data_IF_367947168032
#
_entry.id   IF_367947168032
#
_cell.length_a   1.000
_cell.length_b   1.000
_cell.length_c   1.000
_cell.angle_alpha   90.00
_cell.angle_beta   90.00
_cell.angle_gamma   90.00
#
_symmetry.space_group_name_H-M   'P 1'
#
loop_
_entity.id
_entity.type
_entity.pdbx_description
1 polymer ?
#
# COMPACT_ATOMS: atom_id res chain seq x y z
N UNK A 1 1.99 7.78 3.18
CA UNK A 1 2.69 8.61 3.98
C UNK A 1 3.75 8.74 3.43
N UNK A 2 4.77 7.92 2.86
CA UNK A 2 6.09 8.29 2.11
C UNK A 2 5.80 9.17 0.40
N UNK A 3 4.72 8.06 -0.34
CA UNK A 3 4.60 8.61 -1.46
C UNK A 3 3.83 10.06 -1.46
N UNK A 4 3.11 10.46 -0.49
CA UNK A 4 2.77 11.58 -0.58
C UNK A 4 3.44 12.91 -0.38
N UNK A 5 4.72 12.44 0.76
CA UNK A 5 5.28 13.90 0.66
C UNK A 5 6.38 13.64 -0.43
N UNK A 6 6.46 12.78 -1.12
CA UNK A 6 7.39 12.81 -2.19
C UNK A 6 6.58 13.40 -3.51
N UNK A 7 5.52 13.18 -3.37
CA UNK A 7 4.44 13.87 -4.56
C UNK A 7 4.05 15.48 -3.93
N UNK A 8 3.91 16.09 -2.57
CA UNK A 8 4.28 17.00 -2.33
C UNK A 8 5.60 17.92 -2.73
N UNK A 9 6.73 16.93 -2.52
CA UNK A 9 7.93 17.72 -3.14
C UNK A 9 7.73 17.69 -4.56
N UNK A 10 7.81 17.07 -5.32
CA UNK A 10 7.64 17.21 -6.58
C UNK A 10 6.82 18.63 -7.30
N UNK A 11 6.20 18.75 -5.98
CA UNK A 11 4.74 19.38 -6.78
C UNK A 11 5.09 21.25 -5.92
N UNK A 12 5.85 21.12 -5.31
CA UNK A 12 6.78 22.04 -4.83
C UNK A 12 7.83 22.59 -5.72
N UNK A 13 8.52 21.72 -6.39
CA UNK A 13 9.49 21.60 -6.95
C UNK A 13 9.07 22.79 -8.70
N UNK A 14 8.13 21.96 -8.92
CA UNK A 14 7.42 22.34 -10.13
C UNK A 14 6.49 23.98 -9.92
N UNK A 15 6.16 24.14 -8.89
CA UNK A 15 5.51 25.32 -8.75
C UNK A 15 6.90 26.91 -8.83
N UNK A 16 7.83 25.96 -8.19
CA UNK A 16 9.15 26.77 -7.99
C UNK A 16 9.96 26.85 -9.14
N UNK A 17 9.90 25.85 -10.09
CA UNK A 17 10.82 26.14 -11.17
C UNK A 17 9.34 26.97 -12.44
N UNK A 18 7.83 26.48 -12.33
CA UNK A 18 7.47 27.82 -12.99
C UNK A 18 7.09 29.46 -12.70
N UNK A 19 7.36 29.83 -11.65
CA UNK A 19 8.13 31.07 -10.80
C UNK A 19 9.40 31.81 -11.85
N UNK A 20 10.32 30.65 -12.13
CA UNK A 20 11.81 30.57 -12.15
C UNK A 20 11.89 30.73 -14.07
N UNK A 21 12.01 32.14 -14.61
CA UNK A 21 11.62 32.72 -16.10
C UNK A 21 12.60 31.27 -16.89
N UNK A 22 13.41 30.62 -15.96
CA UNK A 22 14.74 29.81 -16.64
C UNK A 22 14.09 28.34 -16.57
N UNK A 23 12.99 28.18 -15.78
CA UNK A 23 12.66 26.39 -15.20
C UNK A 23 13.20 25.78 -14.27
N UNK A 24 14.29 26.58 -13.46
CA UNK A 24 15.08 25.82 -12.38
C UNK A 24 14.76 26.55 -11.14
N UNK A 25 15.06 25.26 -10.40
CA UNK A 25 14.85 25.82 -8.98
C UNK A 25 16.16 25.86 -8.36
N UNK A 26 16.27 27.15 -7.94
CA UNK A 26 17.91 27.28 -7.38
C UNK A 26 18.09 27.56 -5.83
N UNK A 27 18.96 27.58 -5.69
CA UNK A 27 19.83 27.91 -4.14
C UNK A 27 18.62 28.54 -3.22
N UNK A 28 18.24 29.57 -3.59
CA UNK A 28 17.40 30.82 -3.12
C UNK A 28 16.07 30.45 -2.84
N UNK A 29 15.46 28.85 -3.46
CA UNK A 29 14.05 28.44 -3.46
C UNK A 29 14.60 28.16 -1.26
N UNK A 30 13.13 28.34 -0.92
CA UNK A 30 13.02 27.35 0.26
C UNK A 30 13.60 26.35 0.76
N UNK A 31 13.70 26.74 2.69
CA UNK A 31 14.58 25.26 2.66
C UNK A 31 13.80 23.52 2.49
N UNK A 32 12.70 23.64 2.65
CA UNK A 32 12.04 22.77 1.60
C UNK A 32 12.45 22.00 0.69
N UNK A 33 12.32 22.86 -0.40
CA UNK A 33 12.70 22.20 -1.56
C UNK A 33 14.31 21.92 -1.40
N UNK A 34 15.16 22.53 -1.18
CA UNK A 34 16.43 22.14 -0.96
C UNK A 34 16.86 20.88 -0.47
N UNK A 35 15.78 20.04 0.93
CA UNK A 35 15.77 19.04 1.36
C UNK A 35 15.59 18.07 0.68
N UNK A 36 14.70 18.32 0.21
CA UNK A 36 13.59 17.12 -0.68
C UNK A 36 14.59 16.95 -2.17
N UNK A 37 15.34 18.06 -2.50
CA UNK A 37 16.19 17.81 -4.50
C UNK A 37 16.96 16.78 -4.02
N UNK A 38 17.26 16.86 -3.32
CA UNK A 38 18.67 15.92 -3.03
C UNK A 38 18.10 14.28 -3.38
N UNK A 39 16.78 13.86 -2.10
CA UNK A 39 16.46 12.92 -2.26
C UNK A 39 15.65 12.26 -3.76
N UNK A 40 14.94 13.10 -3.98
CA UNK A 40 14.63 13.02 -5.52
C UNK A 40 15.36 13.24 -6.31
N UNK A 41 16.49 13.54 -6.31
CA UNK A 41 17.67 13.43 -7.75
C UNK A 41 18.31 11.81 -7.28
N UNK A 42 18.26 11.31 -6.05
CA UNK A 42 18.93 9.82 -5.74
C UNK A 42 17.57 8.93 -6.36
N UNK A 43 16.65 9.62 -6.61
CA UNK A 43 15.57 8.77 -7.16
C UNK A 43 15.19 8.93 -8.73
N UNK A 44 15.98 9.88 -9.25
CA UNK A 44 15.92 10.54 -10.36
C UNK A 44 14.91 11.13 -11.18
N UNK A 45 13.32 11.56 -9.95
CA UNK A 45 12.45 12.21 -10.38
C UNK A 45 12.76 13.71 -10.48
N UNK A 46 14.46 14.38 -10.39
CA UNK A 46 14.50 15.63 -10.65
C UNK A 46 15.87 15.33 -11.13
N UNK A 47 16.18 16.89 -11.79
CA UNK A 47 17.69 16.63 -12.68
C UNK A 47 18.39 17.54 -11.90
N UNK A 48 19.78 17.50 -11.79
CA UNK A 48 20.71 18.38 -11.13
C UNK A 48 21.52 19.12 -11.98
N UNK A 49 21.35 20.32 -12.12
CA UNK A 49 21.93 21.36 -13.04
C UNK A 49 23.70 20.70 -12.93
N UNK A 50 24.44 20.63 -14.30
CA UNK A 50 25.64 20.66 -14.26
C UNK A 50 26.66 22.01 -14.00
N UNK A 51 28.07 21.43 -14.11
CA UNK A 51 29.13 23.12 -14.31
C UNK A 51 28.29 23.57 -15.03
N UNK A 52 28.34 24.00 -16.10
CA UNK A 52 27.98 25.13 -17.43
C UNK A 52 26.61 25.41 -17.04
N UNK A 53 25.78 24.76 -17.17
CA UNK A 53 24.42 25.32 -16.79
C UNK A 53 24.47 25.82 -15.53
N UNK A 54 25.18 25.66 -14.53
CA UNK A 54 24.68 26.16 -13.46
C UNK A 54 25.99 28.30 -13.35
N UNK A 55 26.52 27.82 -14.57
CA UNK A 55 27.57 28.77 -14.80
C UNK A 55 26.62 30.27 -15.35
N UNK A 56 25.80 29.44 -16.28
CA UNK A 56 24.70 30.22 -17.15
C UNK A 56 23.80 30.72 -16.33
N UNK A 57 22.89 30.22 -15.62
CA UNK A 57 22.14 30.41 -14.00
C UNK A 57 22.53 31.62 -13.53
N UNK A 58 23.75 31.02 -13.14
CA UNK A 58 24.66 32.63 -12.05
C UNK A 58 24.83 33.61 -12.55
N UNK A 59 25.12 33.98 -14.39
CA UNK A 59 25.44 34.79 -15.21
C UNK A 59 23.80 35.17 -15.06
N UNK A 60 23.13 34.75 -15.73
CA UNK A 60 21.77 35.00 -15.66
C UNK A 60 20.69 36.08 -14.59
N UNK A 61 21.11 35.32 -13.38
CA UNK A 61 20.98 35.79 -11.99
C UNK A 61 21.75 36.74 -11.24
N UNK A 62 23.13 37.10 -11.70
CA UNK A 62 24.40 38.43 -11.33
C UNK A 62 24.81 38.09 -10.34
N UNK A 63 24.44 36.42 -10.20
CA UNK A 63 24.99 35.49 -8.59
C UNK A 63 25.41 34.60 -9.12
N UNK A 64 26.43 34.13 -8.14
CA UNK A 64 26.69 33.11 -8.04
C UNK A 64 25.69 31.89 -7.71
N UNK A 65 25.24 30.28 -8.31
CA UNK A 65 24.09 29.59 -8.16
C UNK A 65 25.62 28.48 -7.39
N UNK A 66 25.11 27.85 -6.29
CA UNK A 66 25.31 26.68 -5.56
C UNK A 66 24.83 25.83 -6.16
N UNK A 67 23.87 25.47 -6.70
CA UNK A 67 22.72 24.36 -6.91
C UNK A 67 21.76 24.73 -7.65
N UNK A 68 21.28 23.60 -8.87
CA UNK A 68 19.86 24.26 -9.46
C UNK A 68 19.15 22.87 -9.62
N UNK A 69 17.72 22.14 -9.51
CA UNK A 69 17.33 21.53 -10.15
C UNK A 69 15.97 21.84 -10.55
N UNK A 70 15.81 20.89 -11.63
CA UNK A 70 14.27 20.50 -12.20
C UNK A 70 13.66 19.54 -12.07
N UNK A 71 12.10 19.03 -12.83
CA UNK A 71 11.55 17.95 -12.42
C UNK A 71 12.28 17.52 -14.17
N UNK A 72 12.78 16.23 -14.12
CA UNK A 72 12.90 15.17 -14.98
C UNK A 72 11.92 15.22 -15.64
N UNK A 73 12.02 14.32 -16.91
CA UNK A 73 10.84 13.51 -17.31
C UNK A 73 9.87 12.50 -16.81
N UNK A 74 10.77 12.07 -16.16
CA UNK A 74 10.23 10.84 -14.94
C UNK A 74 9.42 11.61 -13.69
N UNK A 75 9.68 12.70 -13.46
CA UNK A 75 9.50 13.49 -12.11
C UNK A 75 8.08 14.04 -12.65
N UNK A 76 7.84 14.18 -14.10
CA UNK A 76 6.85 15.10 -14.64
C UNK A 76 5.51 13.99 -14.65
N UNK A 77 6.24 12.81 -15.28
CA UNK A 77 5.33 12.08 -15.90
C UNK A 77 4.94 11.05 -14.47
N UNK A 78 5.62 11.44 -13.20
CA UNK A 78 4.79 10.65 -12.04
C UNK A 78 3.60 11.84 -11.52
N UNK A 79 3.79 12.99 -11.80
CA UNK A 79 3.08 14.03 -11.16
C UNK A 79 2.09 14.36 -12.30
N UNK A 80 2.11 13.81 -13.59
CA UNK A 80 0.88 14.00 -14.34
C UNK A 80 -0.14 12.41 -14.21
N UNK A 81 0.69 11.42 -13.96
CA UNK A 81 0.30 9.93 -13.68
C UNK A 81 -0.72 9.95 -12.02
N UNK A 82 -0.27 11.02 -11.19
CA UNK A 82 -0.91 11.23 -9.75
C UNK A 82 -1.93 12.28 -9.74
N UNK A 83 -2.13 12.81 -10.69
CA UNK A 83 -3.10 13.94 -11.22
C UNK A 83 -4.26 13.24 -11.39
N UNK A 84 -4.34 11.77 -12.47
CA UNK A 84 -5.27 11.47 -13.09
C UNK A 84 -5.48 9.87 -12.05
N UNK A 85 -4.97 9.49 -11.23
CA UNK A 85 -4.72 8.36 -10.88
C UNK A 85 -6.20 7.96 -9.47
N UNK A 86 -6.95 7.13 -9.65
CA UNK A 86 -7.70 7.24 -8.74
C UNK A 86 -7.39 7.13 -6.92
N UNK A 87 -7.81 8.16 -6.22
CA UNK A 87 -7.60 7.62 -5.04
C UNK A 87 -8.19 6.23 -4.44
N UNK A 88 -7.44 5.95 -3.53
CA UNK A 88 -7.71 4.60 -3.07
C UNK A 88 -9.33 4.91 -2.31
N UNK A 89 -9.94 4.58 -3.15
CA UNK A 89 -11.58 4.39 -2.31
C UNK A 89 -11.63 3.74 -1.09
N UNK A 90 -11.78 4.55 0.01
CA UNK A 90 -11.92 4.16 1.46
C UNK A 90 -12.73 3.00 1.51
N UNK A 91 -12.36 2.02 1.56
CA UNK A 91 -13.10 0.79 2.23
C UNK A 91 -14.30 1.10 3.04
N UNK A 92 -15.12 1.31 2.49
CA UNK A 92 -16.88 1.23 3.83
C UNK A 92 -17.03 0.44 3.55
N UNK A 93 -17.14 -0.83 4.48
CA UNK A 93 -18.14 -2.24 4.51
C UNK A 93 -19.69 -1.85 4.10
N UNK A 94 -20.22 -2.89 3.24
CA UNK A 94 -21.37 -2.39 3.06
C UNK A 94 -22.37 -3.06 4.61
N UNK A 95 -23.62 -3.39 4.11
CA UNK A 95 -24.68 -4.06 5.37
C UNK A 95 -24.21 -5.59 5.27
N UNK A 96 -23.79 -5.73 6.52
CA UNK A 96 -23.42 -7.12 7.13
C UNK A 96 -21.76 -7.88 6.49
N UNK A 97 -20.92 -6.82 6.10
CA UNK A 97 -19.59 -6.46 5.88
C UNK A 97 -19.08 -5.95 7.00
N UNK A 98 -17.66 -6.27 7.04
CA UNK A 98 -16.91 -5.90 8.38
C UNK A 98 -15.39 -5.27 7.42
N UNK A 99 -14.73 -4.20 7.61
CA UNK A 99 -13.22 -4.39 7.44
C UNK A 99 -12.75 -4.77 8.03
N UNK A 100 -11.58 -6.01 7.46
CA UNK A 100 -10.83 -6.65 7.37
C UNK A 100 -9.55 -6.62 7.48
N UNK A 101 -8.65 -6.18 7.86
CA UNK A 101 -6.86 -5.76 8.32
C UNK A 101 -6.57 -6.84 8.22
N UNK A 102 -5.74 -7.19 7.45
CA UNK A 102 -4.54 -8.63 7.25
C UNK A 102 -3.06 -7.90 7.68
N UNK A 103 -2.34 -8.84 8.49
CA UNK A 103 -0.77 -8.48 8.05
C UNK A 103 -0.59 -9.32 6.63
N UNK A 104 0.97 -8.91 6.07
CA UNK A 104 1.10 -9.44 4.51
C UNK A 104 1.16 -11.15 5.09
N UNK A 105 1.14 -11.65 6.22
CA UNK A 105 1.46 -12.98 6.14
C UNK A 105 0.38 -14.33 6.36
N UNK A 106 -1.01 -12.68 6.93
CA UNK A 106 -2.08 -13.55 7.73
C UNK A 106 -2.51 -13.18 5.57
N UNK A 107 -2.71 -12.51 4.74
CA UNK A 107 -2.83 -12.47 3.64
C UNK A 107 -2.21 -13.45 2.49
N UNK A 108 -1.12 -13.99 3.05
CA UNK A 108 -0.57 -14.90 2.31
C UNK A 108 -1.43 -16.13 2.30
N UNK A 109 -1.27 -16.58 3.78
CA UNK A 109 -1.93 -17.88 3.55
C UNK A 109 -3.65 -17.53 3.40
N UNK A 110 -4.53 -16.79 3.30
CA UNK A 110 -5.51 -16.38 2.64
C UNK A 110 -5.46 -17.15 1.47
N UNK A 111 -4.63 -15.97 0.90
CA UNK A 111 -4.50 -16.41 -0.36
C UNK A 111 -3.98 -17.76 -1.23
N UNK A 112 -3.69 -18.84 -0.57
CA UNK A 112 -3.13 -20.30 -0.58
C UNK A 112 -4.04 -20.52 -0.50
N UNK A 113 -5.35 -20.41 0.48
CA UNK A 113 -6.43 -21.37 0.73
C UNK A 113 -7.26 -21.35 -0.05
N UNK A 114 -8.05 -19.53 -0.75
CA UNK A 114 -8.88 -19.15 -1.79
C UNK A 114 -8.12 -20.15 -2.94
N UNK A 115 -6.96 -20.25 -3.32
CA UNK A 115 -6.09 -21.17 -4.37
C UNK A 115 -6.73 -22.17 -4.63
N UNK A 116 -6.74 -23.01 -3.54
CA UNK A 116 -7.00 -24.31 -3.40
C UNK A 116 -8.45 -24.85 -3.29
N UNK A 117 -9.48 -23.86 -3.75
CA UNK A 117 -11.33 -24.13 -3.71
C UNK A 117 -11.71 -25.19 -4.46
N UNK A 118 -10.79 -25.72 -5.75
CA UNK A 118 -11.13 -26.66 -6.49
C UNK A 118 -10.63 -28.15 -6.06
N UNK A 119 -9.88 -28.04 -4.95
CA UNK A 119 -9.07 -29.59 -4.23
C UNK A 119 -10.03 -29.63 -2.77
N UNK A 120 -10.37 -28.74 -2.46
CA UNK A 120 -10.89 -28.26 -0.65
C UNK A 120 -12.39 -29.30 -0.62
N UNK A 121 -12.29 -30.02 0.15
CA UNK A 121 -13.87 -30.59 0.31
C UNK A 121 -14.72 -29.86 1.31
N UNK A 122 -14.40 -29.09 1.88
CA UNK A 122 -14.58 -27.72 2.27
C UNK A 122 -14.15 -26.59 1.42
N UNK A 123 -15.05 -25.53 0.29
CA UNK A 123 -14.22 -24.59 -0.53
C UNK A 123 -14.62 -23.27 0.45
N UNK A 124 -13.70 -22.15 0.15
CA UNK A 124 -14.13 -20.95 0.66
C UNK A 124 -15.07 -20.68 0.02
N UNK A 125 -15.69 -19.64 1.45
CA UNK A 125 -17.34 -19.07 1.09
C UNK A 125 -17.14 -18.22 -0.15
N UNK A 126 -18.07 -18.25 -1.16
CA UNK A 126 -18.58 -17.27 -1.73
C UNK A 126 -18.23 -16.15 -1.71
N UNK A 127 -17.87 -15.69 -2.72
CA UNK A 127 -17.14 -14.26 -2.78
C UNK A 127 -15.89 -14.20 -2.18
N UNK A 128 -15.84 -14.74 -1.41
CA UNK A 128 -13.90 -15.02 -0.36
C UNK A 128 -12.87 -14.34 -1.53
N UNK A 129 -12.86 -15.21 -2.49
CA UNK A 129 -12.25 -15.03 -3.62
C UNK A 129 -11.99 -13.75 -4.34
N UNK A 130 -12.86 -13.27 -4.88
CA UNK A 130 -13.20 -11.74 -5.07
C UNK A 130 -12.33 -10.91 -4.33
N UNK A 131 -13.18 -10.60 -3.06
CA UNK A 131 -12.55 -9.92 -1.89
C UNK A 131 -11.18 -9.79 -1.80
N UNK A 132 -10.53 -11.25 -1.94
CA UNK A 132 -9.13 -11.08 -1.55
C UNK A 132 -8.24 -10.96 -2.95
N UNK A 133 -8.89 -10.50 -3.86
CA UNK A 133 -8.29 -10.09 -5.73
C UNK A 133 -8.58 -9.00 -5.31
N UNK A 134 -9.44 -8.28 -5.07
CA UNK A 134 -9.91 -6.44 -4.83
C UNK A 134 -9.52 -6.05 -3.41
N UNK A 135 -9.19 -6.64 -2.62
CA UNK A 135 -7.95 -6.13 -1.48
C UNK A 135 -6.95 -5.22 -1.84
N UNK A 136 -6.80 -4.04 -0.61
CA UNK A 136 -6.20 -2.98 -0.90
C UNK A 136 -5.14 -3.21 0.11
N UNK A 137 -3.88 -2.88 -0.32
CA UNK A 137 -2.66 -2.62 0.54
C UNK A 137 -2.54 -1.44 1.28
N UNK A 138 -3.05 -0.92 2.37
CA UNK A 138 -3.04 -0.05 3.36
C UNK A 138 -1.06 0.39 3.60
N UNK A 139 -0.63 0.92 2.59
CA UNK A 139 1.25 1.80 2.86
C UNK A 139 1.34 2.02 4.25
N UNK A 140 -0.16 2.86 4.71
CA UNK A 140 0.51 3.09 6.31
C UNK A 140 0.55 2.69 7.12
N UNK A 141 -0.50 1.46 7.76
CA UNK A 141 -0.89 0.99 8.26
C UNK A 141 0.10 -0.71 7.83
N UNK A 142 0.58 -0.73 7.27
CA UNK A 142 1.27 -1.99 6.44
C UNK A 142 0.64 -3.06 6.80
N UNK A 143 -0.87 -3.49 6.28
CA UNK A 143 -2.11 -3.98 6.29
C UNK A 143 -2.53 -4.12 4.69
N UNK A 144 -3.53 -5.34 4.99
CA UNK A 144 -4.30 -5.09 3.55
C UNK A 144 -6.00 -5.58 4.20
N UNK A 145 -6.33 -4.53 3.53
CA UNK A 145 -7.85 -3.83 3.99
C UNK A 145 -9.01 -4.60 2.88
N UNK A 146 -9.61 -5.45 3.57
CA UNK A 146 -10.80 -6.84 2.74
C UNK A 146 -12.28 -6.43 3.35
N UNK A 147 -13.25 -6.08 2.79
CA UNK A 147 -14.83 -6.29 3.11
C UNK A 147 -15.11 -7.98 3.35
N UNK A 148 -15.45 -8.05 4.09
CA UNK A 148 -15.97 -9.44 4.83
C UNK A 148 -17.17 -10.20 5.23
N UNK A 149 -17.94 -10.72 4.86
CA UNK A 149 -19.16 -11.19 5.61
C UNK A 149 -18.86 -11.63 6.76
N UNK A 150 -19.90 -11.79 7.73
CA UNK A 150 -19.65 -13.10 8.75
C UNK A 150 -18.73 -14.26 8.26
N UNK A 151 -19.68 -14.75 6.96
CA UNK A 151 -19.50 -15.96 6.88
C UNK A 151 -18.15 -16.64 6.06
N UNK A 152 -17.52 -15.19 5.18
CA UNK A 152 -16.23 -15.01 4.64
C UNK A 152 -15.07 -15.23 6.12
N UNK A 153 -15.66 -14.35 6.94
CA UNK A 153 -14.43 -14.65 8.10
C UNK A 153 -14.44 -15.64 8.85
N UNK A 154 -15.77 -16.71 8.68
CA UNK A 154 -15.75 -17.76 9.40
C UNK A 154 -14.66 -18.60 8.16
N UNK A 155 -15.44 -18.75 6.90
CA UNK A 155 -14.24 -19.29 6.04
C UNK A 155 -12.90 -19.21 6.19
N UNK A 156 -12.35 -17.81 6.33
CA UNK A 156 -10.95 -17.43 6.62
C UNK A 156 -10.28 -17.75 7.68
N UNK A 157 -10.93 -17.84 9.08
CA UNK A 157 -10.50 -18.38 10.41
C UNK A 157 -9.85 -19.71 9.78
N UNK A 158 -11.47 -20.63 8.88
CA UNK A 158 -10.74 -22.07 8.72
C UNK A 158 -9.88 -21.99 7.68
N UNK A 159 -9.45 -21.42 7.09
CA UNK A 159 -8.40 -21.38 6.21
C UNK A 159 -6.50 -21.03 7.15
N UNK A 160 -7.18 -20.28 7.67
CA UNK A 160 -5.76 -20.07 9.66
C UNK A 160 -5.60 -20.88 10.05
N UNK A 161 -6.96 -21.96 10.41
CA UNK A 161 -6.56 -23.18 11.11
C UNK A 161 -6.25 -24.15 10.16
N UNK A 162 -6.53 -24.07 8.86
CA UNK A 162 -5.38 -25.28 8.24
C UNK A 162 -4.11 -24.75 8.22
N UNK A 163 -4.13 -23.61 7.63
CA UNK A 163 -2.85 -23.28 7.90
C UNK A 163 -1.07 -23.52 9.17
N UNK A 164 -2.62 -22.86 10.40
CA UNK A 164 -1.70 -23.40 11.38
C UNK A 164 -1.53 -25.10 11.68
N UNK A 165 -2.17 -25.98 11.16
CA UNK A 165 -1.75 -27.40 11.16
C UNK A 165 -0.54 -27.61 10.31
N UNK A 166 -0.11 -26.92 9.14
CA UNK A 166 0.81 -26.93 8.12
C UNK A 166 1.53 -26.03 8.33
N UNK A 167 1.67 -25.14 9.66
CA UNK A 167 2.58 -24.07 9.70
C UNK A 167 2.76 -23.04 10.93
N UNK A 168 2.19 -22.10 10.71
CA UNK A 168 2.23 -20.91 11.79
C UNK A 168 1.20 -20.55 12.45
N UNK A 169 0.88 -20.80 13.64
CA UNK A 169 -0.73 -21.09 14.49
C UNK A 169 -0.52 -18.84 14.81
N UNK A 170 0.61 -18.37 14.43
CA UNK A 170 0.35 -16.91 14.48
C UNK A 170 -0.77 -16.38 14.02
N UNK A 171 -1.44 -16.50 12.77
CA UNK A 171 -2.33 -16.23 11.67
C UNK A 171 -3.28 -16.37 12.01
N UNK A 172 -3.50 -17.44 12.79
CA UNK A 172 -4.83 -18.11 13.25
C UNK A 172 -5.21 -17.29 14.75
N UNK A 173 -4.68 -16.78 15.01
CA UNK A 173 -4.43 -16.56 16.82
C UNK A 173 -4.70 -15.12 16.60
N UNK A 174 -3.46 -14.46 15.71
CA UNK A 174 -4.31 -13.00 15.57
C UNK A 174 -5.47 -12.45 14.54
N UNK A 175 -6.14 -13.47 14.22
CA UNK A 175 -7.20 -13.06 13.05
C UNK A 175 -8.29 -13.53 14.27
N UNK A 176 -8.29 -14.63 14.96
CA UNK A 176 -9.07 -14.47 16.35
C UNK A 176 -8.73 -13.58 16.95
N UNK A 177 -8.14 -12.95 17.72
CA UNK A 177 -7.50 -12.39 18.96
C UNK A 177 -8.43 -10.82 17.63
N UNK A 178 -8.10 -10.73 16.55
CA UNK A 178 -8.37 -9.54 16.37
C UNK A 178 -10.07 -9.05 16.48
N UNK A 179 -10.78 -10.10 15.61
CA UNK A 179 -11.89 -10.40 15.47
C UNK A 179 -13.25 -11.05 16.00
N UNK A 180 -12.60 -11.77 16.90
CA UNK A 180 -13.13 -12.56 17.88
C UNK A 180 -13.86 -13.94 16.79
N UNK A 181 -13.28 -14.10 15.77
CA UNK A 181 -13.83 -15.58 15.01
C UNK A 181 -12.50 -16.31 14.79
N UNK A 182 -13.06 -17.81 15.50
CA UNK A 182 -11.99 -18.91 15.49
C UNK A 182 -12.73 -20.10 15.04
N UNK A 183 -12.11 -20.88 13.68
CA UNK A 183 -12.51 -22.17 13.67
C UNK A 183 -12.46 -22.99 14.97
N UNK A 184 -13.15 -23.74 15.10
CA UNK A 184 -12.68 -24.61 16.39
C UNK A 184 -13.60 -25.74 15.62
N UNK A 185 -13.00 -26.65 15.22
CA UNK A 185 -13.53 -27.93 14.64
C UNK A 185 -14.65 -28.84 15.48
N UNK A 186 -15.95 -29.20 15.32
CA UNK A 186 -16.67 -29.90 16.21
C UNK A 186 -16.15 -30.78 16.78
N UNK A 187 -15.97 -31.25 18.30
CA UNK A 187 -15.69 -32.38 19.03
C UNK A 187 -16.38 -33.28 18.11
N UNK A 188 -16.20 -34.53 17.08
CA UNK A 188 -16.71 -35.41 17.29
C UNK A 188 -17.46 -36.35 18.33
N UNK A 189 -18.91 -36.03 18.26
CA UNK A 189 -19.59 -36.51 19.33
C UNK A 189 -19.17 -37.75 18.99
N UNK A 190 -18.63 -38.40 19.68
CA UNK A 190 -18.80 -40.35 20.24
C UNK A 190 -19.91 -40.24 20.50
N UNK A 191 -20.69 -41.44 19.77
CA UNK A 191 -21.88 -41.75 19.46
C UNK A 191 -22.29 -42.35 20.93
N UNK A 192 -23.15 -41.16 22.07
CA UNK A 192 -23.31 -42.31 23.18
C UNK A 192 -24.41 -43.00 22.65
N UNK A 193 -23.65 -44.39 22.53
CA UNK A 193 -24.31 -45.67 22.43
C UNK A 193 -25.64 -45.71 23.53
N UNK A 194 -26.80 -45.90 22.35
CA UNK A 194 -27.84 -46.77 23.39
C UNK A 194 -27.54 -47.80 23.61
N UNK A 195 -27.44 -48.25 25.04
CA UNK A 195 -27.68 -49.55 25.49
C UNK A 195 -29.37 -49.80 26.42
N UNK A 196 -29.69 -50.45 26.37
CA UNK A 196 -30.83 -51.02 26.53
C UNK A 196 -31.95 -50.80 27.53
#
# INVERSE_FOLDING_TARGET
>A
MQGDRTLEALRAVRAAAKEAEHGWVLDTAAPSPQRSARALAGEGLVETADRETRAELSAWEGRPVRWAVRLSATGHDLLAYAGVRPAPTPLEPGPGEQLVELAPSQMTALRVFVGLAGELKSPPATGLAEQVRTAVYDRGARRWQLRLTQEQMESAAYGFWLHRLTGSAAEANRFGRDYKVLFIPEPRNSGSAALP
#
